data_IF_817323465551
#
_entry.id   IF_817323465551
#
_cell.length_a   1.000
_cell.length_b   1.000
_cell.length_c   1.000
_cell.angle_alpha   90.00
_cell.angle_beta   90.00
_cell.angle_gamma   90.00
#
_symmetry.space_group_name_H-M   'P 1'
#
loop_
_entity.id
_entity.type
_entity.pdbx_description
1 polymer ?
#
# COMPACT_ATOMS: atom_id res chain seq x y z
N UNK A 1 -18.18 11.16 3.19
CA UNK A 1 -17.38 9.77 2.93
C UNK A 1 -17.97 9.20 1.71
N UNK A 2 -17.54 8.75 0.66
CA UNK A 2 -17.96 8.37 -0.22
C UNK A 2 -18.78 6.62 -0.14
N UNK A 3 -19.15 6.16 -1.25
CA UNK A 3 -19.86 5.04 -0.85
C UNK A 3 -18.10 4.38 -1.80
N UNK A 4 -17.69 4.42 -2.16
CA UNK A 4 -15.96 3.62 -2.35
C UNK A 4 -15.17 3.34 -1.39
N UNK A 5 -15.21 4.82 -0.22
CA UNK A 5 -14.22 4.28 0.89
C UNK A 5 -14.81 3.76 1.80
N UNK A 6 -16.33 3.88 1.94
CA UNK A 6 -17.24 2.78 2.67
C UNK A 6 -16.61 1.42 2.33
N UNK A 7 -17.00 0.56 1.53
CA UNK A 7 -16.32 -0.31 0.94
C UNK A 7 -15.06 -0.58 0.88
N UNK A 8 -14.00 0.42 0.58
CA UNK A 8 -12.75 0.20 1.31
C UNK A 8 -12.60 -0.04 2.30
N UNK A 9 -12.66 0.75 3.27
CA UNK A 9 -12.47 0.43 4.73
C UNK A 9 -13.72 -0.66 4.93
N UNK A 10 -14.71 -1.02 4.70
CA UNK A 10 -15.20 -2.27 5.00
C UNK A 10 -14.36 -3.83 4.77
N UNK A 11 -13.96 -3.53 3.22
CA UNK A 11 -12.68 -4.34 2.42
C UNK A 11 -11.78 -4.65 3.57
N UNK A 12 -11.19 -3.24 4.08
CA UNK A 12 -9.75 -3.41 4.94
C UNK A 12 -10.11 -3.88 6.13
N UNK A 13 -10.90 -4.18 6.82
CA UNK A 13 -11.63 -4.17 8.16
C UNK A 13 -12.02 -6.03 7.92
N UNK A 14 -12.45 -6.36 6.86
CA UNK A 14 -12.62 -7.83 6.69
C UNK A 14 -11.34 -9.15 6.72
N UNK A 15 -10.76 -8.04 6.09
CA UNK A 15 -9.33 -8.94 5.47
C UNK A 15 -8.48 -8.80 6.93
N UNK A 16 -8.72 -7.81 7.81
CA UNK A 16 -7.72 -7.56 8.85
C UNK A 16 -8.39 -8.59 10.08
N UNK A 17 -9.71 -8.45 9.85
CA UNK A 17 -10.41 -9.43 10.83
C UNK A 17 -9.65 -11.07 10.56
N UNK A 18 -9.97 -11.40 8.78
CA UNK A 18 -9.76 -12.96 8.53
C UNK A 18 -8.17 -13.62 9.24
N UNK A 19 -7.29 -12.69 8.58
CA UNK A 19 -6.05 -12.76 9.56
C UNK A 19 -5.80 -12.46 10.95
N UNK A 20 -7.02 -12.66 11.43
CA UNK A 20 -7.24 -12.77 13.13
C UNK A 20 -6.38 -11.67 13.82
N UNK A 21 -6.55 -10.11 13.25
CA UNK A 21 -5.61 -9.16 13.38
C UNK A 21 -4.22 -9.28 13.81
N UNK A 22 -4.05 -10.37 12.59
CA UNK A 22 -2.55 -10.24 12.19
C UNK A 22 -2.00 -11.36 12.71
N UNK A 23 -2.28 -12.08 13.08
CA UNK A 23 -1.62 -13.34 13.85
C UNK A 23 -1.50 -13.85 13.35
N UNK A 24 -2.31 -14.75 12.16
CA UNK A 24 -2.07 -15.47 11.10
C UNK A 24 -1.24 -15.04 10.56
N UNK A 25 -0.36 -16.17 9.69
CA UNK A 25 0.33 -15.97 8.61
C UNK A 25 -0.15 -16.37 7.74
N UNK A 26 0.38 -15.57 6.40
CA UNK A 26 0.42 -16.41 4.63
C UNK A 26 0.78 -17.48 4.59
N UNK A 27 1.34 -18.10 5.24
CA UNK A 27 1.66 -19.67 4.86
C UNK A 27 0.38 -20.57 6.17
N UNK A 28 -0.39 -19.98 6.87
CA UNK A 28 -1.19 -20.48 7.44
C UNK A 28 -2.36 -21.35 6.50
N UNK A 29 -2.96 -22.65 7.01
CA UNK A 29 -3.95 -23.44 6.50
C UNK A 29 -4.96 -22.49 6.48
N UNK A 30 -5.58 -21.44 7.50
CA UNK A 30 -6.71 -20.43 7.52
C UNK A 30 -7.07 -19.46 6.37
N UNK A 31 -5.44 -19.33 5.60
CA UNK A 31 -5.45 -17.96 4.98
C UNK A 31 -4.60 -17.94 3.81
N UNK A 32 -4.09 -19.25 3.58
CA UNK A 32 -3.07 -19.06 2.38
C UNK A 32 -3.28 -19.14 0.95
N UNK A 33 -5.06 -19.37 1.04
CA UNK A 33 -5.24 -19.85 -0.48
C UNK A 33 -6.09 -18.00 -0.46
N UNK A 34 -6.63 -17.47 0.75
CA UNK A 34 -7.16 -16.01 0.47
C UNK A 34 -5.63 -15.26 0.06
N UNK A 35 -4.48 -15.21 0.16
CA UNK A 35 -3.18 -15.00 -0.56
C UNK A 35 -3.67 -14.76 -1.87
N UNK A 36 -3.47 -16.09 -2.46
CA UNK A 36 -4.04 -16.62 -4.32
C UNK A 36 -5.06 -15.78 -4.09
N UNK A 37 -6.11 -15.54 -4.04
CA UNK A 37 -7.18 -14.21 -4.38
C UNK A 37 -6.90 -12.81 -4.04
N UNK A 38 -5.36 -12.57 -3.60
CA UNK A 38 -4.98 -11.24 -4.30
C UNK A 38 -4.55 -11.23 -4.67
N UNK A 39 -3.57 -12.23 -5.11
CA UNK A 39 -2.91 -12.33 -6.63
C UNK A 39 -3.86 -12.51 -7.72
N UNK A 40 -4.76 -13.41 -7.80
CA UNK A 40 -5.75 -13.03 -8.75
C UNK A 40 -6.59 -12.01 -9.22
N UNK A 41 -6.81 -11.08 -8.23
CA UNK A 41 -7.19 -9.42 -8.19
C UNK A 41 -6.40 -8.79 -9.31
N UNK A 42 -5.01 -9.34 -9.36
CA UNK A 42 -4.18 -8.88 -10.34
C UNK A 42 -3.53 -9.36 -11.65
N UNK A 43 -4.38 -10.61 -11.65
CA UNK A 43 -4.25 -11.64 -13.05
C UNK A 43 -3.22 -12.50 -12.86
N UNK A 44 -2.35 -12.52 -11.93
CA UNK A 44 -1.59 -13.66 -11.55
C UNK A 44 -2.30 -14.72 -10.78
N UNK A 45 -1.85 -15.95 -11.32
CA UNK A 45 -3.04 -18.00 -10.27
C UNK A 45 -1.43 -18.12 -10.46
N UNK A 46 -2.06 -19.42 -9.80
CA UNK A 46 -1.01 -20.63 -9.39
C UNK A 46 -0.20 -20.03 -8.15
N UNK A 47 -0.14 -19.30 -7.54
CA UNK A 47 0.39 -18.57 -6.92
C UNK A 47 -0.25 -18.04 -5.32
N UNK A 48 0.19 -18.77 -4.16
CA UNK A 48 -0.43 -18.30 -2.87
C UNK A 48 0.45 -17.83 -1.67
N UNK A 49 -0.13 -17.99 -0.29
CA UNK A 49 0.36 -17.99 0.87
C UNK A 49 1.84 -18.99 1.15
N UNK A 50 1.98 -19.88 0.32
CA UNK A 50 2.59 -20.98 0.92
C UNK A 50 3.44 -21.18 -0.58
N UNK A 51 3.50 -20.73 -1.82
CA UNK A 51 4.48 -20.20 -2.80
C UNK A 51 5.78 -19.90 -2.67
N UNK A 52 6.65 -20.81 -3.09
CA UNK A 52 8.30 -20.08 -2.98
C UNK A 52 8.15 -19.91 -4.71
N UNK A 53 9.13 -18.99 -4.66
CA UNK A 53 9.96 -18.51 -5.84
C UNK A 53 11.47 -18.45 -5.40
N UNK A 54 12.01 -18.25 -6.66
CA UNK A 54 13.40 -18.45 -6.44
C UNK A 54 13.91 -17.19 -7.22
N UNK A 55 15.01 -16.42 -6.40
CA UNK A 55 15.42 -15.71 -6.75
C UNK A 55 16.70 -15.73 -7.72
N UNK A 56 17.84 -15.11 -8.54
CA UNK A 56 18.19 -14.85 -9.21
C UNK A 56 19.68 -15.81 -9.14
N UNK A 57 19.98 -16.38 -7.90
CA UNK A 57 20.89 -16.54 -6.86
C UNK A 57 20.20 -18.06 -6.45
N UNK A 58 18.92 -18.47 -6.94
CA UNK A 58 18.67 -19.54 -6.32
C UNK A 58 18.08 -19.97 -5.43
N UNK A 59 18.27 -18.66 -4.38
CA UNK A 59 17.67 -18.20 -2.87
C UNK A 59 16.10 -18.46 -3.19
N UNK A 60 15.48 -19.94 -2.02
CA UNK A 60 14.07 -19.23 -1.95
C UNK A 60 13.33 -18.21 -1.25
N UNK A 61 12.47 -17.88 -1.57
CA UNK A 61 11.46 -16.74 -0.90
C UNK A 61 9.75 -16.26 -0.92
N UNK A 62 9.51 -16.06 -0.26
CA UNK A 62 7.83 -16.10 -0.99
C UNK A 62 7.56 -14.30 -1.19
N UNK A 63 6.81 -14.96 -2.43
CA UNK A 63 6.84 -13.18 -2.97
C UNK A 63 5.88 -12.55 -2.34
N UNK A 64 6.54 -10.81 -2.36
CA UNK A 64 5.45 -10.23 -1.58
C UNK A 64 4.11 -9.71 -2.21
N UNK A 65 3.22 -9.94 -1.27
CA UNK A 65 1.80 -10.04 -1.68
C UNK A 65 1.38 -8.40 -1.59
N UNK A 66 2.04 -7.88 -0.46
CA UNK A 66 1.28 -6.04 -0.41
C UNK A 66 0.81 -5.32 -1.52
N UNK A 67 1.49 -5.29 -2.18
CA UNK A 67 0.59 -4.77 -3.73
C UNK A 67 -0.76 -5.36 -4.38
N UNK A 68 -0.54 -6.50 -4.71
CA UNK A 68 -1.62 -7.06 -4.89
C UNK A 68 -3.38 -7.36 -3.93
N UNK A 69 -2.59 -7.22 -2.87
CA UNK A 69 -3.30 -6.84 -1.62
C UNK A 69 -4.21 -5.76 -1.88
N UNK A 70 -3.39 -4.52 -1.93
CA UNK A 70 -4.07 -3.31 -2.34
C UNK A 70 -5.28 -3.22 -3.32
N UNK A 71 -4.76 -3.62 -4.32
CA UNK A 71 -5.10 -3.71 -5.70
C UNK A 71 -6.47 -4.43 -5.40
N UNK A 72 -6.40 -5.64 -4.50
CA UNK A 72 -7.46 -6.65 -4.53
C UNK A 72 -8.41 -5.48 -3.25
N UNK A 73 -8.16 -4.56 -2.44
CA UNK A 73 -9.48 -4.30 -1.80
C UNK A 73 -9.56 -3.17 -2.57
N UNK A 74 -9.22 -2.22 -3.33
CA UNK A 74 -9.17 -1.26 -4.10
C UNK A 74 -10.00 -1.59 -5.32
N UNK A 75 -9.60 -2.88 -6.23
CA UNK A 75 -10.97 -3.47 -6.90
C UNK A 75 -12.03 -3.88 -6.46
N UNK A 76 -12.21 -4.65 -5.70
CA UNK A 76 -13.58 -4.90 -4.62
C UNK A 76 -14.07 -3.31 -4.37
N UNK A 77 -13.69 -2.70 -4.03
CA UNK A 77 -14.53 -1.61 -3.50
C UNK A 77 -15.49 -0.25 -4.61
N UNK A 78 -14.67 -1.28 -6.30
CA UNK A 78 -15.45 -0.31 -7.07
C UNK A 78 -14.35 0.71 -7.98
N UNK A 79 -13.25 0.54 -7.94
CA UNK A 79 -12.22 1.62 -8.44
C UNK A 79 -12.29 0.89 -10.00
N UNK A 80 -13.01 -0.04 -10.57
CA UNK A 80 -12.83 -0.34 -11.89
C UNK A 80 -11.52 0.08 -12.80
N UNK A 81 -11.61 0.45 -13.90
CA UNK A 81 -10.47 0.81 -14.89
C UNK A 81 -9.68 2.13 -14.01
N UNK A 82 -9.76 2.58 -12.96
CA UNK A 82 -9.28 4.27 -12.79
C UNK A 82 -7.91 4.00 -11.73
N UNK A 83 -7.52 2.54 -11.49
CA UNK A 83 -6.57 2.26 -10.84
C UNK A 83 -5.62 1.07 -11.51
N UNK A 84 -4.67 1.34 -11.42
CA UNK A 84 -3.26 0.75 -11.94
C UNK A 84 -3.00 -0.91 -10.85
N UNK A 85 -3.86 -1.56 -11.23
CA UNK A 85 -3.82 -3.34 -10.71
C UNK A 85 -1.84 -3.48 -10.73
N UNK A 86 -1.39 -3.84 -9.91
CA UNK A 86 0.26 -4.33 -10.15
C UNK A 86 0.63 -5.24 -8.81
N UNK A 87 1.58 -6.13 -9.20
CA UNK A 87 2.05 -6.50 -7.85
C UNK A 87 3.55 -5.66 -7.45
N UNK A 88 3.35 -4.71 -7.72
CA UNK A 88 4.51 -3.45 -7.42
C UNK A 88 3.79 -2.10 -7.09
N UNK A 89 3.86 -1.49 -5.83
CA UNK A 89 3.88 -0.48 -5.02
C UNK A 89 4.02 0.49 -6.35
N UNK A 90 5.10 0.77 -6.77
CA UNK A 90 5.74 1.83 -7.56
C UNK A 90 4.51 2.02 -8.71
N UNK A 91 4.60 1.01 -9.11
CA UNK A 91 3.48 1.33 -10.67
C UNK A 91 2.46 1.80 -10.55
N UNK A 92 1.62 2.24 -9.48
CA UNK A 92 0.37 2.38 -9.08
C UNK A 92 0.65 3.64 -8.63
N UNK A 93 1.69 4.28 -7.99
CA UNK A 93 1.86 5.53 -7.88
C UNK A 93 2.41 6.47 -8.33
N UNK A 94 2.96 5.84 -9.40
CA UNK A 94 3.88 6.85 -10.94
C UNK A 94 2.13 6.39 -11.23
N UNK A 95 1.42 6.10 -11.90
CA UNK A 95 0.09 6.01 -12.72
C UNK A 95 -0.64 7.14 -11.87
N UNK A 96 -1.15 7.38 -10.46
CA UNK A 96 -1.46 8.35 -9.88
C UNK A 96 -0.98 9.71 -9.83
N UNK A 97 0.33 9.55 -10.42
CA UNK A 97 0.98 10.99 -10.24
C UNK A 97 0.78 11.77 -11.76
N UNK A 98 1.37 10.39 -12.72
CA UNK A 98 0.89 10.82 -13.73
C UNK A 98 -0.27 11.27 -14.22
N UNK A 99 -1.45 10.76 -13.66
CA UNK A 99 -3.06 11.14 -13.65
C UNK A 99 -3.00 12.52 -13.14
N UNK A 100 -2.39 12.77 -11.93
CA UNK A 100 -2.50 14.08 -11.66
C UNK A 100 -1.99 14.94 -12.36
N UNK A 101 -0.67 14.83 -12.79
CA UNK A 101 0.20 16.04 -13.91
C UNK A 101 -0.32 16.36 -14.82
N UNK A 102 -1.24 15.20 -15.20
CA UNK A 102 -2.27 15.30 -17.13
C UNK A 102 -3.52 15.83 -17.00
N UNK A 103 -3.60 16.01 -15.78
CA UNK A 103 -5.70 16.30 -15.39
C UNK A 103 -6.35 14.49 -15.86
N UNK A 104 -6.14 14.00 -15.93
CA UNK A 104 -6.87 12.75 -16.36
C UNK A 104 -7.29 12.03 -15.08
N UNK A 105 -8.40 11.17 -15.36
CA UNK A 105 -9.50 10.54 -14.31
C UNK A 105 -8.57 9.34 -13.73
N UNK A 106 -8.53 9.60 -12.76
CA UNK A 106 -8.22 7.97 -11.55
C UNK A 106 -8.78 7.97 -10.19
N UNK A 107 -8.89 7.11 -9.99
CA UNK A 107 -8.83 6.42 -8.24
C UNK A 107 -8.33 7.35 -7.50
N UNK A 108 -6.94 8.08 -7.56
CA UNK A 108 -6.02 8.38 -6.78
C UNK A 108 -4.90 9.20 -7.04
N UNK A 109 -4.72 10.33 -6.68
CA UNK A 109 -3.93 11.07 -7.43
C UNK A 109 -2.51 11.28 -5.93
N UNK A 110 -1.36 11.13 -7.18
CA UNK A 110 -0.13 11.22 -5.83
C UNK A 110 0.30 12.03 -5.43
N UNK A 111 0.71 12.90 -4.18
CA UNK A 111 0.81 14.17 -3.87
C UNK A 111 2.13 13.69 -2.74
N UNK A 112 3.12 15.12 -2.93
CA UNK A 112 3.64 15.06 -1.75
C UNK A 112 3.25 14.67 -0.29
N UNK A 113 4.12 14.12 0.64
CA UNK A 113 3.20 13.88 1.76
C UNK A 113 3.65 14.97 2.88
N UNK A 114 3.97 16.28 1.89
CA UNK A 114 4.27 17.49 3.03
C UNK A 114 3.22 18.31 2.39
N UNK A 115 2.75 18.19 1.39
CA UNK A 115 1.34 19.03 0.87
C UNK A 115 0.14 18.98 0.97
N UNK A 116 -0.26 17.76 1.76
CA UNK A 116 -1.68 17.46 1.89
C UNK A 116 -1.49 16.71 3.40
N UNK A 117 -2.58 15.88 3.83
CA UNK A 117 -2.68 15.59 5.05
C UNK A 117 -3.61 13.95 4.74
N UNK A 118 -3.14 13.18 5.62
CA UNK A 118 -3.95 11.87 4.97
C UNK A 118 -5.19 12.05 5.17
N UNK A 119 -6.43 10.95 4.96
CA UNK A 119 -8.16 11.05 5.11
C UNK A 119 -7.84 9.35 5.02
N UNK A 120 -9.25 9.11 5.96
CA UNK A 120 -9.62 7.85 5.61
C UNK A 120 -9.98 7.24 4.11
N UNK A 121 -9.37 6.25 3.54
CA UNK A 121 -9.40 5.82 2.00
C UNK A 121 -8.26 6.23 1.55
N UNK A 122 -7.59 7.12 1.92
CA UNK A 122 -5.95 7.39 1.47
C UNK A 122 -5.00 6.11 1.58
N UNK A 123 -3.65 6.53 0.19
CA UNK A 123 -2.93 5.23 1.10
C UNK A 123 -1.65 6.01 1.12
N UNK A 124 -0.56 5.51 2.39
CA UNK A 124 0.54 6.12 2.21
C UNK A 124 1.68 4.84 1.79
N UNK A 125 2.32 5.79 1.29
CA UNK A 125 3.79 5.00 0.48
C UNK A 125 5.20 5.52 1.23
N UNK A 126 5.64 4.52 1.12
CA UNK A 126 6.83 4.37 1.62
C UNK A 126 7.98 3.60 0.78
N UNK A 127 9.37 4.12 0.92
CA UNK A 127 10.37 3.61 -0.06
C UNK A 127 10.61 2.03 0.73
N UNK A 128 11.03 1.19 0.35
CA UNK A 128 11.46 0.01 1.29
C UNK A 128 12.70 -0.49 0.92
N UNK A 129 13.72 -1.00 1.29
CA UNK A 129 15.51 -1.77 1.20
C UNK A 129 16.27 -0.26 0.42
N UNK A 130 16.41 -0.84 -0.70
CA UNK A 130 17.40 0.39 -1.59
C UNK A 130 17.21 1.83 -1.50
N UNK A 131 16.09 1.81 -1.46
CA UNK A 131 14.65 3.06 -1.78
C UNK A 131 14.04 3.41 -0.45
N UNK A 132 14.47 3.23 0.68
CA UNK A 132 14.27 3.43 2.13
C UNK A 132 13.94 5.21 2.24
N UNK A 133 15.27 5.86 1.63
CA UNK A 133 15.47 6.91 1.73
C UNK A 133 14.45 8.21 0.36
N UNK A 134 13.88 7.06 -0.22
CA UNK A 134 13.00 8.10 -1.48
C UNK A 134 12.18 8.85 -0.82
N UNK A 135 12.51 10.10 -1.40
CA UNK A 135 11.49 11.43 -1.25
C UNK A 135 10.48 11.29 -2.57
N UNK A 136 9.24 12.09 -2.51
CA UNK A 136 8.69 11.97 -4.10
C UNK A 136 8.93 11.81 -5.39
N UNK A 137 10.00 13.37 -5.36
CA UNK A 137 10.81 13.53 -6.47
C UNK A 137 12.11 12.71 -6.55
N UNK A 138 12.44 11.72 -5.74
CA UNK A 138 13.77 10.48 -5.65
C UNK A 138 12.74 9.74 -6.37
N UNK A 139 11.85 9.36 -5.93
CA UNK A 139 10.81 8.07 -6.27
C UNK A 139 10.32 8.43 -7.96
N UNK A 140 10.01 9.67 -8.27
CA UNK A 140 9.70 9.89 -9.69
C UNK A 140 11.56 9.49 -10.78
N UNK A 141 11.98 9.90 -10.26
CA UNK A 141 13.02 10.43 -11.09
C UNK A 141 13.80 8.42 -11.06
N UNK A 142 13.92 7.88 -9.86
CA UNK A 142 14.15 6.15 -10.22
C UNK A 142 13.26 5.86 -10.90
N UNK A 143 12.04 5.78 -10.82
CA UNK A 143 11.25 5.33 -11.63
C UNK A 143 11.33 5.53 -13.39
N UNK A 144 11.51 6.61 -13.22
CA UNK A 144 12.05 7.26 -14.78
C UNK A 144 12.97 6.32 -15.32
N UNK A 145 14.08 6.36 -14.73
CA UNK A 145 15.37 5.59 -15.04
C UNK A 145 15.12 3.87 -14.85
N UNK A 146 14.52 3.24 -14.39
CA UNK A 146 14.69 1.92 -13.58
C UNK A 146 13.10 1.20 -14.14
N UNK A 147 12.15 1.93 -14.07
CA UNK A 147 10.80 1.62 -14.28
C UNK A 147 10.33 0.71 -12.66
N UNK A 148 11.52 1.09 -12.05
CA UNK A 148 10.90 -0.11 -10.45
C UNK A 148 11.81 0.34 -9.63
N UNK A 149 10.80 0.41 -8.14
CA UNK A 149 11.44 0.40 -6.74
C UNK A 149 11.21 -0.05 -5.79
N UNK A 150 11.43 -0.68 -4.86
CA UNK A 150 10.65 -1.53 -3.58
C UNK A 150 10.20 -0.52 -2.87
N UNK A 151 9.07 -0.62 -2.71
CA UNK A 151 7.73 0.23 -2.17
C UNK A 151 6.91 -0.61 -1.30
N UNK A 152 5.97 0.18 -0.48
CA UNK A 152 4.88 -0.60 0.32
C UNK A 152 4.09 0.70 0.21
N UNK A 153 3.01 -0.05 0.46
CA UNK A 153 1.78 1.40 0.80
C UNK A 153 0.36 0.19 1.57
N UNK A 154 -0.54 1.34 2.52
CA UNK A 154 -1.41 0.62 3.74
C UNK A 154 -2.32 1.92 3.02
N UNK A 155 -3.53 1.42 3.89
CA UNK A 155 -4.97 2.27 3.11
C UNK A 155 -4.66 2.96 4.76
N UNK A 156 -5.19 4.45 4.84
CA UNK A 156 -5.11 4.83 5.94
C UNK A 156 -6.58 4.11 6.47
N UNK A 157 -7.29 3.84 7.31
CA UNK A 157 -8.58 3.79 7.64
C UNK A 157 -9.04 4.44 9.22
N UNK A 158 -8.42 5.37 9.83
CA UNK A 158 -8.54 6.25 10.40
C UNK A 158 -7.72 7.31 10.72
N UNK A 159 -8.13 8.15 11.30
CA UNK A 159 -7.45 9.71 11.79
C UNK A 159 -7.90 10.05 13.44
N UNK A 160 -6.80 10.39 14.30
CA UNK A 160 -6.77 10.94 15.40
C UNK A 160 -6.05 12.32 15.10
N UNK A 161 -6.58 13.21 14.85
CA UNK A 161 -5.90 14.33 14.60
C UNK A 161 -5.53 15.10 16.23
N UNK A 162 -6.68 14.77 17.31
CA UNK A 162 -6.57 15.25 18.56
C UNK A 162 -5.13 14.16 19.57
N UNK A 163 -5.33 13.08 19.11
CA UNK A 163 -4.08 12.19 19.49
C UNK A 163 -3.00 11.94 18.42
N UNK A 164 -3.10 12.99 17.66
CA UNK A 164 -1.30 12.57 16.91
C UNK A 164 -1.22 11.77 16.22
N UNK A 165 -2.13 10.73 15.67
CA UNK A 165 -2.14 9.50 14.78
C UNK A 165 -3.30 9.44 13.61
N UNK A 166 -2.64 8.29 12.73
CA UNK A 166 -3.72 7.83 11.60
C UNK A 166 -3.94 6.21 12.21
N UNK A 167 -4.47 5.35 11.72
CA UNK A 167 -4.52 3.63 11.94
C UNK A 167 -4.37 3.34 10.18
N UNK A 168 -3.46 2.55 9.79
CA UNK A 168 -3.80 2.01 8.55
C UNK A 168 -3.41 0.61 8.60
N UNK A 169 -4.03 -0.01 7.13
CA UNK A 169 -4.14 -1.68 6.99
C UNK A 169 -3.27 -2.10 5.98
N UNK A 170 -2.55 -2.72 6.17
CA UNK A 170 -1.53 -2.84 4.88
C UNK A 170 -1.78 -4.46 4.87
N UNK A 171 -1.04 -5.57 3.25
CA UNK A 171 -1.12 -6.87 3.30
C UNK A 171 0.42 -6.80 3.52
N UNK A 172 1.07 -8.33 3.44
CA UNK A 172 2.12 -8.86 4.02
C UNK A 172 3.33 -8.08 4.91
N UNK A 173 2.50 -7.29 5.77
CA UNK A 173 3.18 -6.91 6.98
C UNK A 173 3.63 -7.99 7.60
N UNK A 174 4.66 -8.19 7.97
CA UNK A 174 5.12 -9.54 8.68
C UNK A 174 4.46 -10.45 8.43
N UNK A 175 4.11 -10.89 7.29
CA UNK A 175 3.44 -11.97 6.15
C UNK A 175 1.95 -12.07 6.75
N UNK A 176 1.65 -11.06 6.85
CA UNK A 176 0.05 -11.05 7.35
C UNK A 176 -0.55 -9.67 7.06
N UNK A 177 -2.06 -9.73 6.93
CA UNK A 177 -2.80 -8.60 6.88
C UNK A 177 -2.57 -7.59 8.34
N UNK A 178 -2.07 -6.72 8.18
CA UNK A 178 -1.84 -5.89 9.71
C UNK A 178 -2.42 -4.36 9.75
N UNK A 179 -2.99 -3.83 10.91
CA UNK A 179 -2.80 -2.48 11.57
C UNK A 179 -1.42 -1.98 11.85
N UNK A 180 -1.16 -0.79 11.67
CA UNK A 180 -0.15 0.22 11.67
C UNK A 180 -0.74 1.52 12.42
N UNK A 181 -0.03 1.78 13.66
CA UNK A 181 -0.37 3.23 14.21
C UNK A 181 1.00 4.38 13.87
N UNK A 182 0.79 5.29 12.92
CA UNK A 182 1.66 6.10 12.17
C UNK A 182 1.05 7.56 13.01
N UNK A 183 2.26 8.15 13.36
CA UNK A 183 2.35 9.42 14.24
C UNK A 183 1.89 10.47 13.20
N UNK A 184 1.01 11.85 13.17
CA UNK A 184 1.17 12.96 12.63
C UNK A 184 1.53 14.08 13.45
N UNK A 185 1.94 14.95 12.71
CA UNK A 185 2.38 16.43 13.31
C UNK A 185 0.72 16.87 13.70
N UNK A 186 1.10 17.95 14.97
CA UNK A 186 0.01 19.37 15.00
C UNK A 186 -0.78 19.65 14.36
N UNK A 187 -0.09 19.45 12.71
CA UNK A 187 -1.04 20.30 11.82
C UNK A 187 -1.74 18.98 10.35
N UNK A 188 -1.74 17.82 11.34
CA UNK A 188 -1.76 16.71 10.80
C UNK A 188 -0.99 16.00 9.29
N UNK A 189 -0.19 16.48 9.56
CA UNK A 189 1.14 15.89 8.02
C UNK A 189 1.55 14.50 8.95
N UNK A 190 2.02 13.72 8.14
CA UNK A 190 2.71 12.43 8.30
C UNK A 190 4.31 12.60 8.75
N UNK A 191 4.79 12.61 10.23
CA UNK A 191 5.75 13.10 10.05
C UNK A 191 6.77 11.60 9.95
N UNK A 192 8.09 11.51 9.81
CA UNK A 192 9.12 10.77 9.38
C UNK A 192 9.21 9.62 9.92
N UNK A 193 9.37 8.46 8.81
CA UNK A 193 9.64 7.02 9.69
C UNK A 193 10.80 7.05 10.52
N UNK A 194 10.98 5.96 11.67
CA UNK A 194 12.18 5.57 12.46
C UNK A 194 12.53 4.49 12.18
N UNK A 195 13.57 4.16 11.66
CA UNK A 195 14.23 2.99 11.68
C UNK A 195 15.44 3.50 12.06
N UNK A 196 15.80 2.99 13.44
CA UNK A 196 17.09 2.80 14.66
C UNK A 196 16.81 4.58 14.75
N UNK A 197 18.45 4.90 14.16
CA UNK A 197 18.67 6.26 14.36
C UNK A 197 17.92 7.28 13.20
N UNK A 198 17.80 6.27 11.99
CA UNK A 198 17.41 7.35 10.97
C UNK A 198 16.13 7.73 10.42
N UNK A 199 15.86 8.93 10.33
CA UNK A 199 14.44 9.11 9.86
C UNK A 199 14.04 9.17 8.80
N UNK A 200 13.17 8.29 7.91
CA UNK A 200 13.24 7.80 6.46
C UNK A 200 11.49 8.66 6.08
N UNK A 201 12.18 9.51 4.80
CA UNK A 201 10.97 9.89 4.57
C UNK A 201 9.58 8.97 3.81
N UNK A 202 8.34 9.58 3.95
CA UNK A 202 7.54 8.81 3.03
C UNK A 202 7.24 9.38 1.36
N UNK A 203 7.48 8.66 0.97
CA UNK A 203 7.31 9.00 -1.01
C UNK A 203 6.42 9.25 -1.69
N UNK A 204 5.24 8.99 -0.80
CA UNK A 204 4.26 9.55 -1.60
C UNK A 204 2.81 9.75 -0.29
N UNK A 205 1.78 10.68 -0.86
CA UNK A 205 0.54 10.33 -0.57
C UNK A 205 -0.55 9.79 -1.67
N UNK A 206 -1.21 8.88 -1.45
CA UNK A 206 -1.91 8.85 -2.63
C UNK A 206 -3.62 9.13 -2.32
N UNK A 207 -4.34 10.22 -2.32
CA UNK A 207 -5.55 11.29 -2.45
C UNK A 207 -6.22 10.36 -3.21
N UNK A 208 -7.39 9.86 -2.70
CA UNK A 208 -8.89 9.03 -2.99
C UNK A 208 -9.57 10.40 -3.84
N UNK A 209 -10.19 9.88 -4.80
CA UNK A 209 -10.67 10.78 -5.80
C UNK A 209 -12.27 10.28 -5.90
N UNK A 210 -12.32 8.96 -5.44
CA UNK A 210 -13.42 8.48 -5.74
C UNK A 210 -14.65 8.54 -4.46
#
# INVERSE_FOLDING_TARGET
MTIFIEKLLSACDREYTKFRSGTLKEYDNAVYKRVGEYWKAIDIENIDGKTLSKDKHGKFYNPAWSSAFISFVVRNSGAGSLFNYSSAHCHYIESARKAKVNGTDSAYYAVSPDSDIPAPGDIICSGREYASEYSFENAELAYRADGFYPSHGDVVIYVSREQGYIITVGGNVGNSVKQKKILIDDNGYLVDRVDGNNLLPWLALLKCQL
#
